data_IF_341987516591
#
_entry.id   IF_341987516591
#
_cell.length_a   1.000
_cell.length_b   1.000
_cell.length_c   1.000
_cell.angle_alpha   90.00
_cell.angle_beta   90.00
_cell.angle_gamma   90.00
#
_symmetry.space_group_name_H-M   'P 1'
#
loop_
_entity.id
_entity.type
_entity.pdbx_description
1 polymer ?
#
# COMPACT_ATOMS: atom_id res chain seq x y z
N UNK A 1 -18.64 -1.52 -6.00
CA UNK A 1 -18.22 0.35 -5.58
C UNK A 1 -17.04 0.43 -5.26
N UNK A 2 -16.15 1.19 -5.51
CA UNK A 2 -15.16 1.71 -5.57
C UNK A 2 -14.34 2.21 -3.94
N UNK A 3 -13.38 1.95 -3.86
CA UNK A 3 -12.44 2.33 -2.19
C UNK A 3 -11.20 2.77 -2.25
N UNK A 4 -11.44 4.34 -2.01
CA UNK A 4 -10.51 5.09 -2.24
C UNK A 4 -9.75 5.18 -0.90
N UNK A 5 -8.19 5.16 -0.40
CA UNK A 5 -7.44 5.80 0.65
C UNK A 5 -6.25 6.57 0.29
N UNK A 6 -5.86 7.23 1.15
CA UNK A 6 -4.61 8.22 1.64
C UNK A 6 -4.47 7.77 2.97
N UNK A 7 -2.73 7.13 2.57
CA UNK A 7 -2.03 6.70 3.66
C UNK A 7 -0.79 7.63 3.63
N UNK A 8 -0.49 8.50 4.88
CA UNK A 8 0.46 8.67 5.68
C UNK A 8 1.13 7.93 5.89
N UNK A 9 2.64 8.15 5.90
CA UNK A 9 3.18 6.71 6.40
C UNK A 9 4.73 8.08 7.34
N UNK A 10 4.58 8.07 8.46
CA UNK A 10 5.78 8.52 9.27
C UNK A 10 6.84 7.80 9.31
N UNK A 11 7.54 7.45 8.26
CA UNK A 11 8.87 6.96 7.83
C UNK A 11 9.54 7.57 6.76
N UNK A 12 11.01 7.30 6.24
CA UNK A 12 11.86 7.76 5.25
C UNK A 12 10.83 6.93 3.75
N UNK A 13 11.00 7.76 2.76
CA UNK A 13 10.88 7.36 1.67
C UNK A 13 11.78 5.90 1.01
N UNK A 14 12.92 5.42 1.85
CA UNK A 14 14.20 4.15 1.67
C UNK A 14 13.19 3.13 1.98
N UNK A 15 12.11 3.22 3.37
CA UNK A 15 11.78 2.61 4.10
C UNK A 15 10.45 1.60 3.01
N UNK A 16 10.01 3.15 2.04
CA UNK A 16 9.06 2.13 0.83
C UNK A 16 9.59 1.81 0.14
N UNK A 17 10.68 1.94 -0.37
CA UNK A 17 11.31 1.08 -1.29
C UNK A 17 11.55 -0.17 -0.87
N UNK A 18 12.41 -0.12 -0.14
CA UNK A 18 12.63 -1.84 0.61
C UNK A 18 11.56 -2.01 0.83
N UNK A 19 10.24 -1.87 1.54
CA UNK A 19 9.03 -2.73 1.61
C UNK A 19 8.43 -2.85 0.34
N UNK A 20 8.62 -2.11 -0.63
CA UNK A 20 7.74 -2.36 -1.70
C UNK A 20 8.30 -3.17 -2.70
N UNK A 21 9.80 -3.12 -3.09
CA UNK A 21 10.29 -4.47 -2.85
C UNK A 21 9.89 -6.06 -3.00
N UNK A 22 10.22 -5.79 -1.21
CA UNK A 22 9.28 -7.30 -0.95
C UNK A 22 8.16 -7.72 -1.29
N UNK A 23 6.98 -6.75 -1.37
CA UNK A 23 5.79 -6.80 -1.52
C UNK A 23 5.78 -7.43 -3.13
N UNK A 24 6.38 -6.91 -3.74
CA UNK A 24 6.63 -7.32 -4.96
C UNK A 24 7.02 -8.82 -5.58
N UNK A 25 7.89 -8.93 -4.60
CA UNK A 25 8.78 -10.59 -4.71
C UNK A 25 7.60 -11.50 -3.43
N UNK A 26 6.95 -10.68 -2.75
CA UNK A 26 6.00 -11.88 -2.48
C UNK A 26 4.51 -12.33 -2.61
N UNK A 27 4.22 -10.92 -3.31
CA UNK A 27 2.61 -10.97 -4.21
C UNK A 27 3.10 -11.48 -5.94
N UNK A 28 4.19 -11.08 -6.55
CA UNK A 28 4.39 -11.26 -7.82
C UNK A 28 3.29 -9.74 -8.50
N UNK A 29 3.08 -8.89 -7.67
CA UNK A 29 2.62 -7.95 -8.32
C UNK A 29 0.83 -7.63 -8.27
N UNK A 30 0.52 -8.78 -7.91
CA UNK A 30 -0.79 -8.80 -8.41
C UNK A 30 -1.73 -9.14 -6.42
N UNK A 31 -2.31 -8.32 -6.36
CA UNK A 31 -3.23 -7.68 -5.10
C UNK A 31 -4.68 -8.32 -5.47
N UNK A 32 -5.44 -9.49 -4.85
CA UNK A 32 -6.86 -9.07 -4.99
C UNK A 32 -7.53 -8.08 -4.52
N UNK A 33 -8.41 -7.12 -5.73
CA UNK A 33 -9.08 -5.67 -5.24
C UNK A 33 -8.11 -4.33 -5.20
N UNK A 34 -6.85 -4.58 -5.50
CA UNK A 34 -6.08 -3.22 -5.53
C UNK A 34 -6.22 -2.96 -7.12
N UNK A 35 -6.58 -1.72 -7.58
CA UNK A 35 -7.28 -1.51 -9.02
C UNK A 35 -5.83 -0.03 -9.01
N UNK A 36 -4.96 0.60 -8.34
CA UNK A 36 -4.54 1.36 -8.38
C UNK A 36 -3.40 1.64 -7.11
N UNK A 37 -2.30 2.00 -7.08
CA UNK A 37 -1.41 2.11 -5.72
C UNK A 37 -0.68 3.16 -6.47
N UNK A 38 -0.43 4.36 -5.53
CA UNK A 38 0.44 5.71 -6.27
C UNK A 38 1.02 6.10 -4.57
N UNK A 39 2.70 5.74 -5.06
CA UNK A 39 3.28 6.16 -3.65
C UNK A 39 4.48 7.58 -3.78
N UNK A 40 5.10 8.44 -3.15
CA UNK A 40 5.39 9.33 -3.67
C UNK A 40 5.88 9.47 -2.43
N UNK A 41 7.41 10.39 -2.19
CA UNK A 41 7.93 10.89 -1.34
C UNK A 41 7.74 12.16 -0.64
N UNK A 42 7.90 12.77 0.47
CA UNK A 42 7.14 14.12 1.33
C UNK A 42 8.37 14.63 2.05
N UNK A 43 8.11 15.56 2.65
CA UNK A 43 9.65 16.25 3.23
C UNK A 43 10.70 15.72 4.01
N UNK A 44 9.26 14.64 5.08
CA UNK A 44 9.85 13.93 6.12
C UNK A 44 9.38 12.55 5.82
N UNK A 45 8.78 11.99 4.88
CA UNK A 45 7.85 10.59 5.06
C UNK A 45 7.36 10.63 3.74
N UNK A 46 6.48 9.70 3.69
CA UNK A 46 6.07 9.18 2.27
C UNK A 46 4.22 9.18 2.33
N UNK A 47 4.07 9.55 1.12
CA UNK A 47 2.14 9.38 1.07
C UNK A 47 1.83 8.37 0.24
N UNK A 48 1.05 7.62 0.42
CA UNK A 48 0.28 6.41 -0.73
C UNK A 48 -1.44 6.92 -1.47
N UNK A 49 -1.15 6.94 -2.26
CA UNK A 49 -2.78 6.02 -2.78
C UNK A 49 -3.41 5.25 -2.98
N UNK A 50 -4.27 4.69 -2.57
CA UNK A 50 -4.14 2.91 -3.00
C UNK A 50 -6.72 3.23 -3.53
N UNK A 51 -6.56 2.67 -4.38
CA UNK A 51 -7.95 2.05 -5.11
C UNK A 51 -8.12 1.05 -5.11
N UNK A 52 -9.33 0.42 -4.35
CA UNK A 52 -9.73 -0.86 -4.34
C UNK A 52 -10.98 -0.80 -4.93
N UNK A 53 -11.27 -2.24 -5.26
CA UNK A 53 -12.87 -2.79 -6.16
C UNK A 53 -14.05 -2.24 -4.40
N UNK A 54 -13.15 -2.94 -3.55
CA UNK A 54 -13.73 -2.76 -1.69
C UNK A 54 -13.13 -2.75 -0.94
N UNK A 55 -13.54 -2.21 0.15
CA UNK A 55 -13.18 -1.80 1.76
C UNK A 55 -12.85 -3.69 1.95
N UNK A 56 -13.21 -4.42 1.94
CA UNK A 56 -13.51 -5.53 2.43
C UNK A 56 -11.89 -6.35 1.74
N UNK A 57 -11.66 -6.36 0.49
CA UNK A 57 -10.40 -6.31 -0.08
C UNK A 57 -9.48 -6.00 0.77
N UNK A 58 -9.22 -4.77 0.83
CA UNK A 58 -8.32 -4.13 1.08
C UNK A 58 -7.85 -4.66 2.71
N UNK A 59 -8.82 -4.68 3.67
CA UNK A 59 -8.48 -5.01 5.00
C UNK A 59 -8.42 -6.44 4.76
N UNK A 60 -8.52 -7.79 4.06
CA UNK A 60 -7.97 -9.06 4.08
C UNK A 60 -6.46 -8.85 3.70
N UNK A 61 -6.19 -7.78 2.35
CA UNK A 61 -4.82 -7.86 2.40
C UNK A 61 -4.00 -6.81 3.62
N UNK A 62 -4.68 -6.23 4.20
CA UNK A 62 -3.69 -5.98 5.48
C UNK A 62 -3.90 -6.49 6.29
N UNK A 63 -4.33 -8.08 6.72
CA UNK A 63 -4.47 -8.90 7.61
C UNK A 63 -3.64 -9.83 7.33
N UNK A 64 -3.67 -10.05 5.44
CA UNK A 64 -2.76 -11.48 5.64
C UNK A 64 -1.52 -11.07 4.66
N UNK A 65 -1.48 -9.84 4.05
CA UNK A 65 -0.67 -9.96 3.10
C UNK A 65 0.96 -9.05 3.86
N UNK A 66 0.33 -8.16 4.51
CA UNK A 66 0.96 -7.02 4.77
C UNK A 66 2.30 -7.38 6.06
N UNK A 67 1.44 -8.34 7.04
CA UNK A 67 2.18 -8.40 8.45
C UNK A 67 3.23 -9.37 7.91
N UNK A 68 2.95 -10.16 6.60
CA UNK A 68 3.80 -11.45 6.27
C UNK A 68 4.81 -10.50 5.66
N UNK A 69 4.98 -9.90 4.61
CA UNK A 69 5.94 -8.81 3.95
C UNK A 69 6.76 -8.44 5.46
N UNK A 70 6.31 -7.82 6.33
CA UNK A 70 6.81 -7.06 7.14
C UNK A 70 7.33 -8.19 7.86
N UNK A 71 7.26 -8.85 7.97
CA UNK A 71 7.81 -10.18 8.96
C UNK A 71 9.14 -10.61 8.20
N UNK A 72 8.80 -11.00 7.11
CA UNK A 72 10.18 -11.36 5.87
C UNK A 72 11.34 -10.37 6.11
N UNK A 73 10.79 -8.90 5.82
CA UNK A 73 12.20 -7.93 6.00
C UNK A 73 12.72 -7.71 7.07
N UNK A 74 11.80 -7.73 8.74
CA UNK A 74 12.18 -7.50 9.29
C UNK A 74 13.43 -8.90 10.06
N UNK A 75 12.89 -9.70 9.54
CA UNK A 75 13.94 -11.25 9.29
C UNK A 75 15.30 -11.26 8.72
N UNK A 76 15.35 -10.60 7.53
CA UNK A 76 16.17 -10.53 6.61
C UNK A 76 17.16 -9.18 6.44
N UNK A 77 16.68 -8.00 7.21
CA UNK A 77 17.12 -6.76 7.79
C UNK A 77 16.99 -6.09 9.15
N UNK A 78 17.44 -6.90 9.73
CA UNK A 78 17.48 -6.23 11.55
C UNK A 78 18.39 -4.86 11.26
N UNK A 79 17.35 -3.93 12.03
CA UNK A 79 17.94 -2.63 11.87
C UNK A 79 16.79 -1.66 12.51
N UNK A 80 16.76 -0.44 11.71
CA UNK A 80 15.54 0.68 11.86
C UNK A 80 14.29 0.26 11.99
N UNK A 81 13.96 -1.32 11.53
CA UNK A 81 12.40 -1.23 11.16
C UNK A 81 11.82 -2.38 12.06
N UNK A 82 12.45 -2.06 13.21
CA UNK A 82 12.19 -2.96 14.55
C UNK A 82 10.12 -3.01 14.63
N UNK A 83 9.79 -2.06 14.13
CA UNK A 83 7.96 -1.37 14.44
C UNK A 83 7.77 -1.01 13.20
N UNK A 84 6.47 -1.38 12.90
CA UNK A 84 5.37 -0.66 11.80
C UNK A 84 5.64 0.43 11.85
N UNK A 85 5.91 1.62 10.89
CA UNK A 85 5.79 2.81 11.05
C UNK A 85 4.03 3.48 11.48
N UNK A 86 3.97 4.72 12.13
CA UNK A 86 2.50 4.76 12.40
C UNK A 86 2.30 5.60 10.68
N UNK A 87 1.16 4.82 10.69
CA UNK A 87 0.07 5.86 9.82
C UNK A 87 -1.28 6.36 9.97
N UNK A 88 -1.42 7.47 8.95
CA UNK A 88 -2.58 8.65 8.71
C UNK A 88 -3.47 7.82 7.59
N UNK A 89 -4.24 7.06 7.93
CA UNK A 89 -5.30 6.72 6.52
C UNK A 89 -6.57 7.69 6.71
N UNK A 90 -7.02 8.07 5.57
CA UNK A 90 -8.39 9.19 5.43
C UNK A 90 -8.64 8.34 4.11
N UNK A 91 -10.07 7.60 4.64
CA UNK A 91 -10.92 6.91 3.55
C UNK A 91 -11.79 8.48 2.70
N UNK A 92 -11.65 7.98 1.50
CA UNK A 92 -11.65 9.34 0.36
C UNK A 92 -13.12 8.50 -0.37
N UNK A 93 -14.21 9.72 -0.61
CA UNK A 93 -15.25 9.20 -1.41
C UNK A 93 -14.62 9.29 -2.92
N UNK A 94 -14.52 8.01 -3.76
CA UNK A 94 -14.49 8.16 -5.01
C UNK A 94 -15.36 8.79 -6.35
N UNK A 95 -15.18 9.50 -6.00
CA UNK A 95 -16.32 10.42 -7.69
C UNK A 95 -16.05 9.74 -9.00
N UNK A 96 -14.82 9.28 -9.49
CA UNK A 96 -15.06 8.71 -10.75
C UNK A 96 -13.14 7.84 -10.62
N UNK A 97 -13.46 7.54 -11.46
CA UNK A 97 -12.30 6.13 -12.04
C UNK A 97 -12.15 5.99 -13.34
N UNK A 98 -10.99 6.34 -13.96
CA UNK A 98 -10.29 5.50 -15.43
C UNK A 98 -9.44 4.81 -15.54
N UNK A 99 -9.32 3.56 -15.93
CA UNK A 99 -8.01 2.80 -15.70
C UNK A 99 -7.92 2.27 -17.29
N UNK A 100 -7.31 3.07 -18.05
CA UNK A 100 -7.85 2.72 -19.70
C UNK A 100 -6.83 1.62 -19.90
N UNK A 101 -5.82 0.89 -19.38
CA UNK A 101 -5.05 -0.21 -19.58
C UNK A 101 -5.70 -1.22 -18.89
N UNK A 102 -6.95 -1.10 -18.07
CA UNK A 102 -7.80 -2.15 -17.60
C UNK A 102 -9.15 -2.27 -18.10
N UNK A 103 -9.26 -0.94 -19.41
CA UNK A 103 -10.52 -0.96 -19.41
C UNK A 103 -11.62 -0.88 -18.70
N UNK A 104 -10.76 0.23 -17.26
CA UNK A 104 -11.85 0.64 -16.51
C UNK A 104 -11.85 1.97 -16.14
N UNK A 105 -13.39 2.26 -16.21
CA UNK A 105 -14.07 3.40 -16.05
C UNK A 105 -15.75 3.16 -15.68
N UNK A 106 -15.52 4.15 -13.92
CA UNK A 106 -16.42 4.32 -12.67
C UNK A 106 -16.43 5.80 -12.48
#
# INVERSE_FOLDING_TARGET
>A
MTYTVSIDVAAPAELYDTFHAALLKHTGGHVDGLLAHVAWPTAASFRIIEVWTSKELRDRASRDIIPQVWATLTATAPGPFDAMPVEHVEELDTCGLIIPSADLAV
#
